data_IF_929840707977
#
_entry.id   IF_929840707977
#
_cell.length_a   1.000
_cell.length_b   1.000
_cell.length_c   1.000
_cell.angle_alpha   90.00
_cell.angle_beta   90.00
_cell.angle_gamma   90.00
#
_symmetry.space_group_name_H-M   'P 1'
#
loop_
_entity.id
_entity.type
_entity.pdbx_description
1 polymer ?
#
# COMPACT_ATOMS: atom_id res chain seq x y z
N UNK A 1 -39.25 -32.37 34.96
CA UNK A 1 -38.94 -31.30 35.21
C UNK A 1 -38.03 -30.30 35.23
N UNK A 2 -37.42 -30.16 33.94
CA UNK A 2 -36.21 -29.12 33.98
C UNK A 2 -35.92 -28.80 32.72
N UNK A 3 -36.82 -28.92 31.69
CA UNK A 3 -36.99 -28.29 30.19
C UNK A 3 -37.42 -27.02 30.29
N UNK A 4 -37.43 -26.00 31.14
CA UNK A 4 -38.07 -25.17 31.10
C UNK A 4 -36.23 -24.20 31.42
N UNK A 5 -35.49 -24.47 31.90
CA UNK A 5 -34.46 -23.67 32.88
C UNK A 5 -33.41 -23.86 31.43
N UNK A 6 -33.33 -24.45 30.86
CA UNK A 6 -32.35 -24.50 29.24
C UNK A 6 -32.89 -23.81 28.37
N UNK A 7 -33.99 -23.68 27.82
CA UNK A 7 -34.30 -22.46 26.88
C UNK A 7 -34.46 -21.40 27.59
N UNK A 8 -34.53 -20.60 28.91
CA UNK A 8 -33.73 -19.45 29.36
C UNK A 8 -32.64 -19.20 29.24
N UNK A 9 -31.26 -20.32 29.43
CA UNK A 9 -30.03 -20.23 29.42
C UNK A 9 -29.66 -19.96 27.64
N UNK A 10 -30.17 -20.71 26.93
CA UNK A 10 -30.01 -20.55 25.77
C UNK A 10 -30.37 -18.89 25.08
N UNK A 11 -31.18 -17.90 25.74
CA UNK A 11 -31.84 -16.82 25.41
C UNK A 11 -31.06 -16.00 25.97
N UNK A 12 -30.90 -16.34 27.56
CA UNK A 12 -29.29 -15.40 28.05
C UNK A 12 -28.26 -15.11 27.46
N UNK A 13 -28.12 -16.28 26.66
CA UNK A 13 -26.56 -16.04 26.16
C UNK A 13 -26.82 -15.77 24.79
N UNK A 14 -27.56 -16.01 23.96
CA UNK A 14 -27.85 -14.97 22.88
C UNK A 14 -28.11 -13.65 22.90
N UNK A 15 -28.90 -13.13 23.98
CA UNK A 15 -29.08 -11.25 24.86
C UNK A 15 -27.69 -10.68 24.69
N UNK A 16 -27.01 -11.31 25.57
CA UNK A 16 -25.51 -11.05 25.83
C UNK A 16 -24.53 -11.24 24.48
N UNK A 17 -24.63 -11.80 23.38
CA UNK A 17 -23.61 -11.43 22.87
C UNK A 17 -24.61 -10.44 21.53
N UNK A 18 -25.76 -10.29 21.27
CA UNK A 18 -26.23 -9.11 20.73
C UNK A 18 -26.25 -7.51 21.52
N UNK A 19 -26.28 -7.53 22.97
CA UNK A 19 -25.34 -6.55 23.05
C UNK A 19 -24.19 -6.35 23.32
N UNK A 20 -23.01 -7.44 23.22
CA UNK A 20 -21.80 -7.08 22.64
C UNK A 20 -21.60 -6.52 21.56
N UNK A 21 -22.31 -6.98 20.80
CA UNK A 21 -22.17 -6.39 19.26
C UNK A 21 -22.71 -5.38 18.92
N UNK A 22 -23.49 -4.90 19.67
CA UNK A 22 -24.63 -3.45 19.74
C UNK A 22 -23.63 -2.37 20.36
N UNK A 23 -22.77 -2.56 21.42
CA UNK A 23 -21.50 -2.09 21.73
C UNK A 23 -20.46 -1.48 21.07
N UNK A 24 -20.24 -3.11 20.53
CA UNK A 24 -18.64 -2.91 19.69
C UNK A 24 -19.07 -1.78 18.22
N UNK A 25 -20.68 -1.84 17.60
CA UNK A 25 -21.33 -1.09 16.71
C UNK A 25 -20.99 0.30 16.96
N UNK A 26 -21.58 0.60 18.26
CA UNK A 26 -21.62 2.08 18.61
C UNK A 26 -20.20 2.53 18.73
N UNK A 27 -19.20 1.24 19.11
CA UNK A 27 -17.67 2.65 19.09
C UNK A 27 -17.20 2.46 17.41
N UNK A 28 -17.55 1.92 16.36
CA UNK A 28 -17.24 1.49 15.07
C UNK A 28 -16.11 0.61 15.24
N UNK A 29 -15.58 -0.24 16.16
CA UNK A 29 -14.69 -1.24 16.33
C UNK A 29 -14.66 -2.00 15.44
N UNK A 30 -13.87 -3.00 14.73
CA UNK A 30 -14.24 -4.60 14.32
C UNK A 30 -14.18 -5.52 15.34
N UNK A 31 -14.83 -6.22 14.97
CA UNK A 31 -15.01 -7.12 16.03
C UNK A 31 -13.33 -8.31 16.05
N UNK A 32 -12.94 -8.04 14.49
CA UNK A 32 -11.63 -8.97 14.46
C UNK A 32 -10.49 -8.38 15.40
N UNK A 33 -10.67 -7.15 15.50
CA UNK A 33 -9.39 -5.80 16.25
C UNK A 33 -9.75 -6.52 17.80
N UNK A 34 -11.16 -6.92 18.55
CA UNK A 34 -11.18 -6.96 19.80
C UNK A 34 -10.63 -9.04 20.11
N UNK A 35 -10.13 -9.59 19.07
CA UNK A 35 -10.09 -11.10 19.08
C UNK A 35 -11.53 -12.00 18.95
N UNK A 36 -12.43 -11.20 18.79
CA UNK A 36 -13.72 -11.93 18.42
C UNK A 36 -13.56 -12.60 16.71
N UNK A 37 -12.64 -13.88 16.80
CA UNK A 37 -12.66 -14.16 15.77
C UNK A 37 -13.74 -15.73 15.10
N UNK A 38 -14.84 -15.30 14.83
CA UNK A 38 -15.67 -16.56 14.68
C UNK A 38 -15.46 -17.07 12.98
N UNK A 39 -14.75 -16.25 12.47
CA UNK A 39 -14.06 -17.10 11.23
C UNK A 39 -13.28 -16.05 10.25
N UNK A 40 -12.29 -15.47 11.17
CA UNK A 40 -11.26 -14.36 10.03
C UNK A 40 -10.21 -14.92 10.27
N UNK A 41 -9.46 -14.50 8.81
CA UNK A 41 -8.09 -14.85 7.95
C UNK A 41 -7.36 -13.57 8.21
N UNK A 42 -5.85 -13.72 8.31
CA UNK A 42 -4.95 -12.52 8.03
C UNK A 42 -5.41 -11.72 7.16
N UNK A 43 -5.70 -11.72 5.86
CA UNK A 43 -6.41 -10.42 4.89
C UNK A 43 -7.10 -10.08 5.67
N UNK A 44 -8.69 -10.34 6.18
CA UNK A 44 -9.34 -10.18 6.80
C UNK A 44 -9.29 -8.78 7.86
N UNK A 45 -8.36 -9.69 8.94
CA UNK A 45 -7.86 -8.72 9.91
C UNK A 45 -7.21 -7.50 9.87
N UNK A 46 -5.99 -7.63 8.80
CA UNK A 46 -5.24 -6.68 8.09
C UNK A 46 -5.81 -5.48 7.71
N UNK A 47 -7.37 -5.61 6.58
CA UNK A 47 -7.98 -4.77 6.00
C UNK A 47 -9.29 -4.23 7.20
N UNK A 48 -9.36 -5.00 7.85
CA UNK A 48 -10.51 -4.27 9.65
C UNK A 48 -9.33 -3.48 10.25
N UNK A 49 -8.02 -3.68 10.24
CA UNK A 49 -7.02 -2.78 10.66
C UNK A 49 -7.21 -1.54 10.48
N UNK A 50 -7.10 -1.61 8.57
CA UNK A 50 -6.81 -0.51 8.06
C UNK A 50 -8.57 0.68 8.16
N UNK A 51 -9.88 -0.25 8.28
CA UNK A 51 -10.59 0.13 8.40
C UNK A 51 -11.01 1.23 9.75
N UNK A 52 -10.33 0.28 10.88
CA UNK A 52 -10.89 1.16 12.15
C UNK A 52 -9.92 2.34 12.28
N UNK A 53 -8.37 2.51 11.70
CA UNK A 53 -7.59 3.44 11.39
C UNK A 53 -8.05 4.27 11.05
N UNK A 54 -8.26 4.39 9.60
CA UNK A 54 -9.04 5.22 8.43
C UNK A 54 -10.14 5.86 9.11
N UNK A 55 -11.27 5.04 9.75
CA UNK A 55 -12.77 5.50 9.94
C UNK A 55 -13.01 5.77 11.31
N UNK A 56 -12.18 5.59 12.30
CA UNK A 56 -12.92 5.64 13.58
C UNK A 56 -11.38 6.20 14.23
N UNK A 57 -9.92 5.93 14.03
CA UNK A 57 -9.00 6.76 15.11
C UNK A 57 -8.69 8.28 13.99
N UNK A 58 -8.84 8.38 13.34
CA UNK A 58 -8.35 9.58 12.37
C UNK A 58 -9.26 10.78 12.62
N UNK A 59 -10.51 10.22 12.60
CA UNK A 59 -11.49 11.61 13.44
C UNK A 59 -11.51 11.84 14.70
N UNK A 60 -10.69 10.80 15.57
CA UNK A 60 -10.67 11.16 17.04
C UNK A 60 -9.15 12.05 16.83
N UNK A 61 -8.21 11.27 15.92
CA UNK A 61 -7.29 11.91 16.42
C UNK A 61 -6.88 13.83 15.78
N UNK A 62 -7.98 13.96 14.58
CA UNK A 62 -8.29 15.11 14.36
C UNK A 62 -9.14 15.58 15.47
N UNK A 63 -9.97 15.42 16.13
CA UNK A 63 -10.68 15.85 17.22
C UNK A 63 -9.69 16.59 17.85
N UNK A 64 -8.35 15.36 18.63
CA UNK A 64 -7.73 16.05 19.38
C UNK A 64 -6.75 16.61 19.24
N UNK A 65 -6.07 16.69 17.92
CA UNK A 65 -5.13 18.06 17.14
C UNK A 65 -6.03 18.82 17.51
N UNK A 66 -7.13 18.96 16.77
CA UNK A 66 -7.57 20.34 16.77
C UNK A 66 -8.00 21.18 18.26
N UNK A 67 -8.14 20.17 19.25
CA UNK A 67 -8.28 20.98 20.78
C UNK A 67 -7.47 21.35 21.22
N UNK A 68 -6.24 20.59 21.34
CA UNK A 68 -4.44 20.89 21.34
C UNK A 68 -3.81 21.92 21.10
N UNK A 69 -3.81 21.89 19.32
CA UNK A 69 -3.86 23.65 18.29
C UNK A 69 -4.97 24.56 19.02
N UNK A 70 -5.88 24.52 19.36
CA UNK A 70 -6.71 25.82 19.80
C UNK A 70 -6.53 26.18 21.53
N UNK A 71 -6.37 25.19 22.42
CA UNK A 71 -5.93 25.25 23.61
C UNK A 71 -4.86 25.36 24.31
N UNK A 72 -4.02 24.73 23.80
CA UNK A 72 -2.81 24.48 24.26
C UNK A 72 -1.81 25.36 23.46
N UNK A 73 -1.40 25.36 22.06
CA UNK A 73 -0.16 26.03 21.14
C UNK A 73 -0.60 27.64 21.69
N UNK A 74 -1.51 28.24 21.94
CA UNK A 74 -1.38 29.61 22.45
C UNK A 74 -0.52 29.94 23.80
N UNK A 75 -0.62 28.95 24.46
CA UNK A 75 0.60 29.12 25.68
C UNK A 75 1.66 28.89 25.57
N UNK A 76 2.07 28.80 24.60
CA UNK A 76 3.75 28.47 24.24
C UNK A 76 4.19 29.50 22.90
N UNK A 77 3.45 29.46 21.78
CA UNK A 77 3.76 30.00 20.71
C UNK A 77 2.82 29.49 19.92
N UNK A 78 2.20 30.66 18.86
CA UNK A 78 1.04 30.72 17.66
C UNK A 78 1.54 30.30 16.59
N UNK A 79 2.70 30.35 16.43
CA UNK A 79 3.38 29.52 14.83
C UNK A 79 3.85 28.27 14.86
N UNK A 80 3.05 27.71 16.34
CA UNK A 80 3.72 26.28 16.23
C UNK A 80 2.20 25.22 15.48
N UNK A 81 2.79 24.68 14.66
CA UNK A 81 1.27 23.54 14.07
C UNK A 81 1.68 22.24 14.67
N UNK A 82 0.62 21.85 15.62
CA UNK A 82 0.75 20.45 16.14
C UNK A 82 0.16 19.68 15.16
N UNK A 83 0.58 18.76 14.76
CA UNK A 83 0.22 16.91 13.91
C UNK A 83 0.57 15.64 14.56
N UNK A 84 0.01 14.89 13.78
CA UNK A 84 0.48 13.49 14.31
C UNK A 84 0.65 12.63 13.05
N UNK A 85 1.61 11.62 13.78
CA UNK A 85 1.87 10.27 12.89
C UNK A 85 0.82 9.70 12.48
N UNK A 86 0.25 9.56 11.19
CA UNK A 86 -0.69 8.62 10.48
C UNK A 86 -1.02 6.94 10.93
N UNK A 87 -1.85 7.06 11.96
CA UNK A 87 -2.08 5.48 12.29
C UNK A 87 -2.48 4.41 10.84
N UNK A 88 -2.96 4.89 9.96
CA UNK A 88 -3.44 4.11 8.79
C UNK A 88 -1.47 3.53 8.36
N UNK A 89 -1.66 2.36 8.36
CA UNK A 89 -0.48 1.49 7.82
C UNK A 89 -0.55 1.76 6.25
N UNK A 90 0.26 2.75 5.71
CA UNK A 90 0.24 2.58 4.36
C UNK A 90 0.46 1.42 3.51
N UNK A 91 -0.23 1.43 2.55
CA UNK A 91 -0.25 -0.10 1.71
C UNK A 91 1.04 -0.57 1.44
N UNK A 92 2.14 -1.20 2.49
CA UNK A 92 3.44 -1.38 1.86
C UNK A 92 3.25 -2.03 0.77
N UNK A 93 2.20 -3.16 0.85
CA UNK A 93 2.38 -3.84 -0.41
C UNK A 93 1.93 -3.54 -1.86
N UNK A 94 0.90 -2.26 -1.99
CA UNK A 94 0.71 -1.26 -2.81
C UNK A 94 2.01 -0.80 -3.00
N UNK A 95 2.78 0.20 -2.19
CA UNK A 95 3.74 0.83 -2.61
C UNK A 95 5.15 -0.21 -3.34
N UNK A 96 4.97 -1.46 -2.66
CA UNK A 96 6.46 -2.18 -3.22
C UNK A 96 6.09 -2.82 -4.45
N UNK A 97 5.01 -3.01 -4.91
CA UNK A 97 4.08 -3.48 -5.83
C UNK A 97 4.14 -2.41 -7.40
N UNK A 98 3.81 -1.17 -6.77
CA UNK A 98 4.68 -0.11 -7.89
C UNK A 98 5.81 0.14 -8.12
N UNK A 99 6.36 0.07 -6.92
CA UNK A 99 7.84 -0.03 -7.00
C UNK A 99 8.58 -1.37 -7.75
N UNK A 100 8.38 -1.90 -7.82
CA UNK A 100 8.31 -3.16 -8.31
C UNK A 100 8.43 -3.37 -9.58
N UNK A 101 7.26 -2.85 -10.63
CA UNK A 101 6.63 -2.79 -11.68
C UNK A 101 7.16 -1.81 -12.22
N UNK A 102 8.17 -0.14 -12.05
CA UNK A 102 8.65 0.56 -12.39
C UNK A 102 10.15 0.97 -10.98
N UNK A 103 10.70 0.49 -11.17
CA UNK A 103 11.97 0.45 -10.40
C UNK A 103 13.00 2.20 -11.14
N UNK A 104 12.57 1.92 -12.09
CA UNK A 104 13.43 3.26 -12.97
C UNK A 104 12.39 4.80 -12.51
N UNK A 105 11.47 4.40 -11.73
CA UNK A 105 10.45 5.72 -11.43
C UNK A 105 10.98 6.45 -10.11
N UNK A 106 11.64 5.73 -9.34
CA UNK A 106 11.92 5.82 -7.73
C UNK A 106 13.13 6.77 -8.11
N UNK A 107 13.77 7.63 -7.27
CA UNK A 107 14.83 7.59 -7.02
C UNK A 107 15.72 6.69 -6.02
N UNK A 108 17.29 6.68 -5.80
CA UNK A 108 17.48 5.51 -4.95
C UNK A 108 17.44 5.69 -3.50
N UNK A 109 17.72 7.82 -3.37
CA UNK A 109 17.34 7.81 -1.65
C UNK A 109 15.64 7.43 -1.37
N UNK A 110 14.99 7.72 -2.11
CA UNK A 110 13.18 7.52 -2.36
C UNK A 110 13.30 5.69 -1.53
N UNK A 111 14.11 4.85 -2.43
CA UNK A 111 13.91 3.15 -2.23
C UNK A 111 14.56 3.00 -0.91
N UNK A 112 15.37 3.88 -0.43
CA UNK A 112 16.03 3.62 1.17
C UNK A 112 15.18 3.74 2.15
N UNK A 113 14.42 5.44 1.90
CA UNK A 113 13.64 5.81 3.20
C UNK A 113 12.27 4.93 2.73
N UNK A 114 11.90 4.37 1.86
CA UNK A 114 10.90 3.25 1.98
C UNK A 114 11.26 2.41 2.64
N UNK A 115 12.05 1.67 2.95
CA UNK A 115 13.52 0.55 3.36
C UNK A 115 13.31 1.60 4.81
N UNK A 116 13.00 2.11 5.52
CA UNK A 116 13.37 2.95 6.30
C UNK A 116 15.06 3.07 6.94
N UNK A 117 16.05 2.86 5.55
CA UNK A 117 17.01 3.41 5.71
C UNK A 117 17.55 4.81 5.97
N UNK A 118 18.63 5.42 6.42
CA UNK A 118 18.98 6.85 5.71
C UNK A 118 19.53 7.06 4.52
N UNK A 119 19.31 8.12 4.38
CA UNK A 119 19.46 8.23 2.98
C UNK A 119 21.31 8.23 2.60
N UNK A 120 21.91 8.27 1.72
CA UNK A 120 23.46 7.89 1.08
C UNK A 120 23.95 9.65 1.62
N UNK A 121 24.90 9.76 2.17
CA UNK A 121 25.72 10.87 2.48
C UNK A 121 26.50 11.55 0.78
N UNK A 122 26.55 12.66 1.02
CA UNK A 122 26.93 13.72 -0.35
C UNK A 122 26.13 13.72 -1.45
N UNK A 123 24.84 13.31 -1.76
CA UNK A 123 23.72 13.39 -2.79
C UNK A 123 23.98 11.77 -3.48
N UNK A 124 24.43 11.02 -3.33
CA UNK A 124 24.62 9.48 -4.04
C UNK A 124 23.42 8.81 -4.23
N UNK A 125 22.44 9.19 -3.82
CA UNK A 125 21.36 8.69 -4.23
C UNK A 125 20.02 8.95 -4.54
N UNK A 126 20.29 10.43 -5.71
CA UNK A 126 19.48 11.35 -6.81
C UNK A 126 20.05 10.42 -7.69
N UNK A 127 20.05 9.41 -8.14
CA UNK A 127 19.95 8.18 -9.37
C UNK A 127 18.81 7.79 -9.31
N UNK A 128 18.89 7.12 -10.86
CA UNK A 128 17.23 6.87 -11.50
C UNK A 128 18.25 5.76 -12.20
N UNK A 129 17.51 4.74 -11.36
CA UNK A 129 17.93 3.58 -12.61
C UNK A 129 17.60 3.54 -14.01
N UNK A 130 18.21 3.13 -14.86
CA UNK A 130 17.85 3.02 -16.42
C UNK A 130 17.96 1.58 -16.73
N UNK A 131 16.71 1.04 -16.96
CA UNK A 131 17.04 -0.18 -17.50
C UNK A 131 17.76 -0.51 -18.57
N UNK A 132 18.88 -1.47 -18.64
CA UNK A 132 19.97 -2.01 -19.63
C UNK A 132 19.00 -2.63 -20.69
N UNK A 133 18.12 -2.91 -20.87
CA UNK A 133 17.18 -3.80 -21.86
C UNK A 133 16.22 -3.05 -22.65
N UNK A 134 16.29 -2.45 -23.27
CA UNK A 134 14.94 -2.28 -24.33
C UNK A 134 15.56 -2.66 -25.97
N UNK A 135 15.05 -3.57 -26.47
CA UNK A 135 15.34 -3.28 -27.89
C UNK A 135 13.92 -2.66 -28.66
N UNK A 136 14.03 -1.61 -29.54
CA UNK A 136 12.54 -1.54 -30.10
C UNK A 136 12.44 -1.81 -31.35
N UNK A 137 11.94 -2.92 -31.28
CA UNK A 137 11.72 -3.23 -32.65
C UNK A 137 10.21 -2.55 -33.37
N UNK A 138 10.29 -2.13 -34.55
CA UNK A 138 9.38 -1.31 -35.36
C UNK A 138 8.24 -2.25 -35.79
N UNK A 139 7.17 -1.75 -35.70
CA UNK A 139 5.80 -2.14 -35.81
C UNK A 139 5.94 -3.06 -37.51
N UNK A 140 6.79 -2.12 -38.38
CA UNK A 140 6.93 -3.22 -39.78
C UNK A 140 7.88 -4.29 -39.69
N UNK A 141 8.71 -4.28 -38.82
CA UNK A 141 9.64 -5.62 -39.02
C UNK A 141 8.73 -7.06 -38.09
N UNK A 142 7.70 -6.39 -37.33
CA UNK A 142 6.73 -7.96 -36.71
C UNK A 142 5.30 -8.32 -37.71
N UNK A 143 5.19 -7.84 -38.91
CA UNK A 143 5.07 -8.14 -39.90
C UNK A 143 5.33 -8.88 -41.68
N UNK A 144 6.69 -8.91 -41.60
CA UNK A 144 7.53 -9.25 -42.71
C UNK A 144 9.09 -10.43 -42.40
N UNK A 145 9.22 -11.73 -42.49
CA UNK A 145 10.18 -12.24 -42.43
C UNK A 145 11.24 -11.27 -43.10
N UNK A 146 12.22 -11.66 -42.70
CA UNK A 146 13.88 -10.72 -43.04
C UNK A 146 13.77 -11.07 -44.64
N UNK A 147 13.80 -10.53 -45.99
CA UNK A 147 13.76 -10.73 -47.16
C UNK A 147 15.24 -10.35 -47.09
N UNK A 148 16.31 -11.42 -47.38
CA UNK A 148 17.40 -11.44 -48.44
C UNK A 148 17.57 -10.35 -49.29
N UNK A 149 18.12 -9.26 -49.70
CA UNK A 149 18.63 -9.05 -51.04
C UNK A 149 18.90 -7.58 -50.98
N UNK A 150 20.38 -7.53 -51.55
CA UNK A 150 21.45 -8.49 -52.82
C UNK A 150 22.36 -7.95 -53.19
N UNK A 151 23.72 -8.44 -53.50
CA UNK A 151 24.00 -8.19 -54.63
C UNK A 151 23.53 -7.48 -55.67
N UNK A 152 23.81 -6.68 -56.00
CA UNK A 152 24.37 -6.26 -57.81
C UNK A 152 25.20 -4.76 -57.88
N UNK A 153 26.12 -5.22 -58.67
CA UNK A 153 27.11 -4.39 -60.04
C UNK A 153 27.97 -4.90 -60.05
N UNK A 154 29.00 -5.02 -61.21
CA UNK A 154 28.47 -5.97 -62.57
C UNK A 154 29.75 -6.96 -62.95
N UNK A 155 29.47 -7.70 -63.26
CA UNK A 155 30.43 -8.46 -64.37
C UNK A 155 31.17 -8.37 -65.62
N UNK A 156 32.50 -8.49 -66.09
CA UNK A 156 33.07 -9.12 -67.09
C UNK A 156 34.22 -9.55 -66.94
N UNK A 157 34.91 -10.82 -67.75
CA UNK A 157 35.92 -11.36 -67.85
C UNK A 157 37.11 -10.80 -68.78
N UNK A 158 38.34 -11.25 -68.10
CA UNK A 158 39.27 -11.44 -68.37
C UNK A 158 40.70 -12.22 -67.88
N UNK A 159 40.20 -13.14 -67.78
CA UNK A 159 41.83 -14.12 -68.36
C UNK A 159 42.12 -14.27 -69.72
N UNK A 160 43.03 -13.96 -70.40
CA UNK A 160 44.47 -15.11 -69.66
C UNK A 160 45.87 -14.68 -69.79
N UNK A 161 46.62 -15.85 -69.40
CA UNK A 161 48.03 -16.43 -69.66
C UNK A 161 48.86 -16.21 -69.05
#
# INVERSE_FOLDING_TARGET
HTLGTDYSHLSMLDLRKNQRDAVIQVYGVPPEVLGIVEASNRATSEVAEYLYARWVLIPRLEFLRQTLQHQLVPDYDSMLILDYDSPVAQDKERVLKVASLSPWSIMLDEWREMQGRLPLPDGKGQIFMKPLNYEAVTLDELGNPPSQQGDDDVPDDQDPA
#
